data_IF_037895548605
#
_entry.id   IF_037895548605
#
_cell.length_a   1.000
_cell.length_b   1.000
_cell.length_c   1.000
_cell.angle_alpha   90.00
_cell.angle_beta   90.00
_cell.angle_gamma   90.00
#
_symmetry.space_group_name_H-M   'P 1'
#
loop_
_entity.id
_entity.type
_entity.pdbx_description
1 polymer ?
#
# COMPACT_ATOMS: atom_id res chain seq x y z
N UNK A 1 -5.93 10.70 3.03
CA UNK A 1 -5.35 10.10 4.08
C UNK A 1 -5.65 10.92 5.53
N UNK A 2 -6.62 10.98 5.57
CA UNK A 2 -7.25 11.19 7.13
C UNK A 2 -6.77 12.48 7.75
N UNK A 3 -5.42 13.17 7.16
CA UNK A 3 -4.81 13.97 7.61
C UNK A 3 -4.34 14.85 6.83
N UNK A 4 -4.82 16.67 6.44
CA UNK A 4 -4.34 17.48 5.75
C UNK A 4 -2.84 17.32 5.64
N UNK A 5 -2.26 17.42 6.32
CA UNK A 5 -0.48 17.30 7.08
C UNK A 5 0.08 16.61 6.15
N UNK A 6 -0.82 15.14 5.99
CA UNK A 6 -0.19 13.79 5.07
C UNK A 6 -0.60 14.27 3.91
N UNK A 7 -1.86 14.89 3.35
CA UNK A 7 -1.99 14.52 2.23
C UNK A 7 -1.41 15.76 1.27
N UNK A 8 -0.82 16.88 2.02
CA UNK A 8 -0.02 17.92 1.37
C UNK A 8 1.44 17.67 1.13
N UNK A 9 2.15 16.73 2.39
CA UNK A 9 3.44 16.19 2.22
C UNK A 9 3.23 15.14 1.11
N UNK A 10 2.65 14.71 1.08
CA UNK A 10 2.54 13.32 -0.47
C UNK A 10 1.27 14.10 -1.48
N UNK A 11 1.47 14.71 -2.26
CA UNK A 11 0.61 15.66 -2.77
C UNK A 11 0.94 15.34 -3.76
N UNK A 12 2.20 15.59 -4.35
CA UNK A 12 3.57 15.06 -5.42
C UNK A 12 4.22 13.83 -5.29
N UNK A 13 3.97 12.62 -4.21
CA UNK A 13 4.20 11.68 -4.37
C UNK A 13 4.02 10.30 -5.63
N UNK A 14 5.00 9.40 -5.40
CA UNK A 14 4.56 8.35 -6.73
C UNK A 14 4.20 7.29 -5.51
N UNK A 15 3.35 6.72 -6.11
CA UNK A 15 2.32 5.65 -5.27
C UNK A 15 2.39 4.26 -6.21
N UNK A 16 2.57 3.49 -6.03
CA UNK A 16 2.32 1.86 -6.30
C UNK A 16 0.89 1.15 -6.20
N UNK A 17 -0.43 1.09 -6.31
CA UNK A 17 -1.35 0.60 -5.90
C UNK A 17 -1.06 -1.26 -6.67
N UNK A 18 -1.05 -2.03 -5.29
CA UNK A 18 -0.92 -3.38 -5.63
C UNK A 18 -2.12 -4.30 -5.21
N UNK A 19 -2.60 -4.85 -5.93
CA UNK A 19 -4.31 -5.76 -5.69
C UNK A 19 -3.36 -6.59 -5.65
N UNK A 20 -4.35 -7.50 -4.83
CA UNK A 20 -4.36 -8.95 -4.18
C UNK A 20 -5.19 -9.89 -4.85
N UNK A 21 -5.89 -10.28 -5.96
CA UNK A 21 -6.34 -11.41 -5.90
C UNK A 21 -7.11 -12.10 -5.01
N UNK A 22 -8.64 -13.19 -4.82
CA UNK A 22 -8.85 -13.80 -4.09
C UNK A 22 -7.27 -15.17 -4.05
N UNK A 23 -6.92 -15.38 -4.99
CA UNK A 23 -5.65 -16.82 -4.76
C UNK A 23 -4.35 -15.93 -4.68
N UNK A 24 -4.02 -14.80 -4.33
CA UNK A 24 -2.46 -14.10 -4.18
C UNK A 24 -2.02 -15.10 -2.84
N UNK A 25 -0.77 -14.57 -2.50
CA UNK A 25 -0.33 -14.42 -1.34
C UNK A 25 -0.96 -12.82 -0.49
N UNK A 26 -1.81 -12.89 0.65
CA UNK A 26 -2.32 -12.20 1.34
C UNK A 26 -1.75 -11.17 2.50
N UNK A 27 -0.30 -12.02 2.19
CA UNK A 27 0.82 -11.11 3.33
C UNK A 27 0.87 -9.91 3.17
N UNK A 28 1.32 -9.18 3.53
CA UNK A 28 2.13 -8.13 2.79
C UNK A 28 3.39 -7.65 3.75
N UNK A 29 4.55 -6.97 3.12
CA UNK A 29 6.14 -6.61 3.99
C UNK A 29 6.45 -5.27 3.87
N UNK A 30 7.42 -5.18 4.28
CA UNK A 30 8.06 -3.58 4.37
C UNK A 30 8.87 -3.33 2.92
N UNK A 31 8.78 -2.57 2.68
CA UNK A 31 9.18 -2.13 1.55
C UNK A 31 10.69 -1.40 1.38
N UNK A 32 11.53 -1.33 2.58
CA UNK A 32 12.72 -1.03 2.86
C UNK A 32 12.51 -1.02 4.37
N UNK A 33 14.23 -0.53 5.05
CA UNK A 33 14.29 -0.99 6.36
C UNK A 33 14.13 0.33 6.87
N UNK A 34 13.83 0.42 8.42
CA UNK A 34 13.37 1.54 8.60
C UNK A 34 12.48 1.41 9.87
N UNK A 35 11.91 2.74 10.57
CA UNK A 35 11.01 2.34 11.99
C UNK A 35 9.74 2.79 11.64
N UNK A 36 8.76 2.06 12.14
CA UNK A 36 7.44 2.35 11.79
C UNK A 36 6.88 2.74 12.56
N UNK A 37 5.74 4.02 12.34
CA UNK A 37 4.97 4.06 13.26
C UNK A 37 3.77 3.39 14.02
N UNK A 38 3.48 3.61 14.44
CA UNK A 38 1.94 3.33 15.02
C UNK A 38 1.00 3.30 13.85
N UNK A 39 0.06 2.12 13.52
CA UNK A 39 -0.84 2.27 12.39
C UNK A 39 -1.95 2.87 12.82
N UNK A 40 -2.48 3.49 11.96
CA UNK A 40 -3.90 4.72 12.03
C UNK A 40 -4.65 3.75 11.60
N UNK A 41 -6.06 3.57 12.16
CA UNK A 41 -7.37 3.00 10.83
C UNK A 41 -8.04 4.10 11.23
N UNK A 42 -8.23 4.29 9.80
CA UNK A 42 -9.64 4.56 9.22
C UNK A 42 -10.38 4.06 8.69
N UNK A 43 -11.77 3.85 9.56
CA UNK A 43 -13.06 2.91 9.12
C UNK A 43 -13.56 3.76 8.40
N UNK A 44 -14.36 2.61 7.47
CA UNK A 44 -15.16 3.27 6.56
C UNK A 44 -15.80 2.02 5.44
N UNK A 45 -16.63 2.05 4.62
CA UNK A 45 -17.27 0.76 3.68
C UNK A 45 -16.22 -0.62 3.09
N UNK A 46 -16.56 -1.20 2.79
CA UNK A 46 -16.44 -2.33 2.53
C UNK A 46 -16.53 -3.10 0.55
N UNK A 47 -16.18 -1.59 -0.31
CA UNK A 47 -16.46 -2.15 -1.39
C UNK A 47 -15.52 -2.71 -2.08
N UNK A 48 -15.58 -3.18 -3.17
CA UNK A 48 -14.87 -4.48 -4.20
C UNK A 48 -13.86 -3.67 -4.96
N UNK A 49 -12.58 -4.28 -4.27
CA UNK A 49 -11.38 -3.64 -4.80
C UNK A 49 -10.82 -4.04 -6.60
N UNK A 50 -12.17 -5.20 -7.01
CA UNK A 50 -11.89 -5.52 -8.35
C UNK A 50 -11.75 -4.32 -9.36
N UNK A 51 -10.93 -4.48 -10.55
CA UNK A 51 -10.71 -4.15 -11.59
C UNK A 51 -11.94 -3.22 -12.03
N UNK A 52 -12.97 -4.77 -12.40
CA UNK A 52 -14.25 -3.57 -12.83
C UNK A 52 -14.88 -3.32 -12.19
N UNK A 53 -14.74 -2.94 -10.59
CA UNK A 53 -15.22 -1.75 -9.12
C UNK A 53 -14.55 -0.90 -9.51
N UNK A 54 -13.36 -0.54 -10.06
CA UNK A 54 -12.14 0.05 -9.57
C UNK A 54 -12.07 1.11 -10.83
N UNK A 55 -12.78 0.47 -12.24
CA UNK A 55 -13.23 1.20 -12.82
C UNK A 55 -14.00 2.13 -12.72
N UNK A 56 -15.24 1.56 -12.67
CA UNK A 56 -16.55 2.06 -12.08
C UNK A 56 -16.70 3.16 -11.22
N UNK A 57 -15.69 3.45 -9.99
CA UNK A 57 -15.41 4.09 -8.96
C UNK A 57 -14.23 4.33 -8.13
N UNK A 58 -12.81 4.89 -8.88
CA UNK A 58 -11.81 5.04 -7.91
C UNK A 58 -12.05 5.40 -6.40
N UNK A 59 -13.15 5.80 -6.06
CA UNK A 59 -13.33 6.20 -4.75
C UNK A 59 -13.60 4.97 -3.43
N UNK A 60 -13.56 3.52 -4.15
CA UNK A 60 -14.22 2.76 -3.28
C UNK A 60 -12.72 2.05 -2.53
N UNK A 61 -11.10 3.12 -3.18
CA UNK A 61 -9.86 2.82 -2.44
C UNK A 61 -9.72 3.57 -0.82
N UNK A 62 -10.71 4.52 -1.09
CA UNK A 62 -10.35 5.70 0.13
C UNK A 62 -11.19 6.06 1.01
N UNK A 63 -12.48 5.32 0.23
CA UNK A 63 -13.87 5.48 0.81
C UNK A 63 -13.73 3.66 1.99
N UNK A 64 -13.08 2.97 2.20
CA UNK A 64 -13.25 1.66 2.32
C UNK A 64 -12.09 1.76 3.78
N UNK A 65 -12.80 0.96 4.67
CA UNK A 65 -11.71 0.97 5.58
C UNK A 65 -10.27 0.42 5.17
N UNK A 66 -9.45 1.06 5.98
CA UNK A 66 -8.20 0.93 6.31
C UNK A 66 -7.18 1.49 7.26
N UNK A 67 -5.76 0.86 7.21
CA UNK A 67 -4.63 1.06 7.86
C UNK A 67 -4.18 1.66 7.30
N UNK A 68 -3.33 2.54 7.61
CA UNK A 68 -2.61 4.06 7.72
C UNK A 68 -0.89 3.32 8.38
N UNK A 69 0.04 3.15 7.77
CA UNK A 69 1.54 3.04 8.68
C UNK A 69 2.45 3.73 7.88
N UNK A 70 3.08 5.10 8.58
CA UNK A 70 4.81 6.00 8.33
C UNK A 70 5.83 4.97 8.81
N UNK A 71 6.51 4.63 7.49
CA UNK A 71 8.22 4.27 7.50
C UNK A 71 8.98 5.12 7.97
N UNK A 72 9.80 5.58 8.54
CA UNK A 72 10.88 6.21 8.32
C UNK A 72 12.22 5.21 8.12
N UNK A 73 12.36 5.80 6.64
CA UNK A 73 13.46 5.50 6.13
C UNK A 73 14.82 6.50 5.95
N UNK A 74 15.97 6.25 6.04
CA UNK A 74 16.87 6.54 5.58
C UNK A 74 17.24 7.13 4.18
N UNK A 75 16.96 6.40 3.17
CA UNK A 75 16.87 6.66 1.90
C UNK A 75 15.83 7.22 1.02
N UNK A 76 14.97 6.70 1.16
CA UNK A 76 13.45 6.88 0.87
C UNK A 76 12.79 7.86 1.37
N UNK A 77 13.40 8.58 2.51
CA UNK A 77 11.95 10.11 3.28
C UNK A 77 11.23 8.28 3.67
N UNK A 78 9.61 8.99 4.45
CA UNK A 78 8.93 8.89 5.17
C UNK A 78 8.05 8.02 3.85
N UNK A 79 7.79 6.78 4.06
CA UNK A 79 7.06 5.89 3.43
C UNK A 79 6.01 5.82 3.75
N UNK A 80 4.64 5.99 3.15
CA UNK A 80 3.54 5.55 3.78
C UNK A 80 3.05 4.55 3.07
N UNK A 81 2.53 3.55 4.10
CA UNK A 81 1.72 2.09 3.56
C UNK A 81 0.44 2.23 4.14
N UNK A 82 -0.21 1.88 2.84
CA UNK A 82 -1.75 1.96 3.28
C UNK A 82 -2.56 0.16 2.82
N UNK A 83 -3.00 -0.15 4.00
CA UNK A 83 -3.64 -1.67 3.90
C UNK A 83 -5.15 -0.94 3.56
N UNK A 84 -5.72 -2.00 2.35
CA UNK A 84 -7.08 -0.90 2.04
C UNK A 84 -8.00 -3.00 2.22
N UNK A 85 -8.92 -3.18 2.73
CA UNK A 85 -10.06 -3.60 3.00
C UNK A 85 -10.73 -3.79 2.23
N UNK A 86 -11.25 -4.86 1.50
CA UNK A 86 -12.56 -5.13 0.42
C UNK A 86 -13.95 -5.84 1.00
N UNK A 87 -14.57 -6.14 0.12
CA UNK A 87 -15.90 -6.59 -0.07
C UNK A 87 -15.31 -8.12 0.78
N UNK A 88 -15.96 -8.93 2.36
CA UNK A 88 -15.90 -9.57 3.17
C UNK A 88 -14.25 -9.68 3.66
N UNK A 89 -13.51 -8.80 3.06
CA UNK A 89 -12.24 -8.59 3.92
C UNK A 89 -12.05 -7.40 5.08
N UNK A 90 -12.63 -7.31 5.93
CA UNK A 90 -13.20 -6.50 7.19
C UNK A 90 -11.56 -6.78 8.04
N UNK A 91 -10.68 -7.74 7.91
CA UNK A 91 -9.89 -7.83 9.08
C UNK A 91 -8.17 -7.18 8.30
N UNK A 92 -7.50 -6.31 8.80
CA UNK A 92 -6.54 -5.98 8.38
C UNK A 92 -5.32 -5.85 9.46
N UNK A 93 -4.76 -7.19 9.67
CA UNK A 93 -3.94 -7.46 10.88
C UNK A 93 -2.66 -7.21 10.73
N UNK A 94 -1.87 -6.41 11.78
CA UNK A 94 -0.29 -6.05 11.59
C UNK A 94 0.39 -6.66 12.53
N UNK A 95 1.11 -7.30 12.45
CA UNK A 95 2.37 -8.17 12.89
C UNK A 95 3.83 -7.43 13.72
N UNK A 96 3.59 -6.42 13.09
CA UNK A 96 5.21 -5.43 13.63
C UNK A 96 4.83 -4.75 15.29
N UNK A 97 6.08 -4.38 15.82
CA UNK A 97 6.03 -3.54 16.75
C UNK A 97 6.59 -2.02 16.58
N UNK A 98 5.52 -1.43 16.44
CA UNK A 98 5.87 -0.03 16.37
C UNK A 98 7.06 0.55 17.06
N UNK A 99 7.62 1.59 16.42
CA UNK A 99 9.35 2.17 16.97
C UNK A 99 10.38 1.23 16.88
N UNK A 100 10.13 0.04 16.26
CA UNK A 100 11.30 -0.81 16.39
C UNK A 100 12.12 -1.02 15.39
N UNK A 101 13.27 -0.90 14.85
CA UNK A 101 13.83 -1.11 13.66
C UNK A 101 13.37 -2.08 13.30
N UNK A 102 12.87 -2.82 11.58
CA UNK A 102 12.55 -3.67 10.48
C UNK A 102 13.47 -3.45 10.12
N UNK A 103 14.01 -4.39 8.62
CA UNK A 103 14.58 -4.93 7.71
C UNK A 103 13.63 -4.94 6.63
N UNK A 104 13.86 -4.47 5.39
CA UNK A 104 13.68 -4.68 4.08
C UNK A 104 13.10 -6.01 4.08
N UNK A 105 11.87 -6.42 3.55
CA UNK A 105 11.41 -7.66 3.83
C UNK A 105 10.45 -7.96 4.89
N UNK A 106 10.50 -8.04 5.74
CA UNK A 106 10.19 -8.49 7.33
C UNK A 106 8.49 -8.17 6.73
N UNK A 107 7.80 -9.38 7.53
CA UNK A 107 6.61 -9.16 7.76
C UNK A 107 6.01 -8.01 8.33
N UNK A 108 5.07 -7.51 7.77
CA UNK A 108 4.22 -6.21 8.45
C UNK A 108 2.77 -6.53 8.28
N UNK A 109 2.25 -7.52 8.04
CA UNK A 109 0.85 -7.70 8.16
C UNK A 109 -0.07 -8.73 7.32
N UNK A 110 -1.24 -9.16 7.13
CA UNK A 110 -1.89 -9.69 6.20
C UNK A 110 -3.22 -9.20 6.19
N UNK A 111 -4.10 -9.95 5.33
CA UNK A 111 -5.48 -9.53 4.99
C UNK A 111 -6.20 -11.17 5.45
N UNK A 112 -7.11 -11.28 5.96
CA UNK A 112 -8.11 -12.31 6.59
C UNK A 112 -8.78 -12.22 4.87
N UNK A 113 -9.12 -13.85 4.37
CA UNK A 113 -9.27 -14.41 2.93
C UNK A 113 -10.81 -13.55 2.54
N UNK A 114 -9.97 -13.25 1.51
CA UNK A 114 -10.95 -12.59 0.07
C UNK A 114 -10.15 -11.42 -0.82
N UNK A 115 -10.18 -10.79 -1.50
CA UNK A 115 -9.92 -9.78 -2.50
C UNK A 115 -9.17 -8.28 -1.42
N UNK A 116 -7.86 -7.68 -1.73
CA UNK A 116 -7.50 -6.72 -0.54
C UNK A 116 -6.40 -6.15 -1.58
N UNK A 117 -6.18 -4.74 -1.59
CA UNK A 117 -5.05 -3.73 -2.12
C UNK A 117 -3.86 -3.51 -1.02
N UNK A 118 -2.87 -2.93 -1.22
CA UNK A 118 -2.43 -2.16 -0.39
C UNK A 118 -1.33 -1.11 -1.67
N UNK A 119 -1.61 0.00 -0.68
CA UNK A 119 -0.74 1.34 -1.98
C UNK A 119 0.78 1.28 -0.97
N UNK A 120 1.54 1.47 -1.83
CA UNK A 120 2.96 2.45 -1.41
C UNK A 120 3.03 3.67 -1.63
N UNK A 121 3.23 4.49 -0.78
CA UNK A 121 3.17 5.89 -1.62
C UNK A 121 4.68 6.46 -1.00
N UNK A 122 5.27 7.34 -2.22
CA UNK A 122 6.95 7.75 -1.91
C UNK A 122 6.20 9.63 -1.76
N UNK A 123 7.03 10.57 -1.01
CA UNK A 123 7.29 11.67 -1.05
C UNK A 123 8.04 11.97 -2.32
N UNK A 124 7.80 12.99 -3.16
CA UNK A 124 8.03 13.67 -4.44
C UNK A 124 9.51 13.93 -4.35
N UNK A 125 10.24 12.84 -5.57
CA UNK A 125 11.34 12.67 -5.62
C UNK A 125 11.87 11.93 -4.91
N UNK A 126 11.64 11.01 -3.63
CA UNK A 126 12.17 10.38 -3.19
C UNK A 126 12.37 8.84 -3.81
N UNK A 127 11.69 8.20 -4.83
CA UNK A 127 12.15 7.28 -5.54
C UNK A 127 12.06 7.10 -7.22
N UNK A 128 12.76 6.78 -7.61
CA UNK A 128 13.06 6.20 -9.10
C UNK A 128 11.73 5.11 -9.24
N UNK A 129 10.88 4.73 -9.80
CA UNK A 129 10.31 3.74 -10.10
C UNK A 129 10.58 2.66 -11.31
N UNK A 130 10.64 1.46 -11.14
CA UNK A 130 11.15 0.24 -11.92
C UNK A 130 10.24 0.64 -13.37
N UNK A 131 11.05 0.97 -14.64
CA UNK A 131 10.80 0.96 -15.70
C UNK A 131 9.72 0.09 -16.36
N UNK A 132 9.50 -1.28 -15.99
CA UNK A 132 8.18 -1.98 -16.16
C UNK A 132 7.13 -1.50 -15.75
N UNK A 133 6.86 -1.01 -14.18
CA UNK A 133 6.06 -0.56 -13.49
C UNK A 133 5.73 0.54 -14.52
N UNK A 134 6.44 1.67 -14.79
CA UNK A 134 5.91 3.02 -15.76
C UNK A 134 5.75 2.83 -16.82
N UNK A 135 6.05 1.35 -17.42
CA UNK A 135 5.89 1.02 -19.12
C UNK A 135 3.96 0.71 -19.16
N UNK A 136 4.16 -0.53 -18.04
CA UNK A 136 2.69 -1.06 -17.95
C UNK A 136 1.26 -0.07 -17.38
N UNK A 137 1.54 0.91 -16.59
CA UNK A 137 1.05 2.48 -16.24
C UNK A 137 0.41 3.13 -17.29
N UNK A 138 1.68 3.60 -18.06
CA UNK A 138 1.19 3.73 -19.45
C UNK A 138 0.44 3.55 -20.50
N UNK A 139 -0.36 2.06 -20.13
CA UNK A 139 -0.34 1.24 -21.25
C UNK A 139 -1.67 1.03 -20.69
N UNK A 140 -2.31 1.27 -19.23
CA UNK A 140 -3.25 1.27 -18.60
C UNK A 140 -3.62 -0.08 -18.20
N UNK A 141 -2.23 -1.38 -17.88
CA UNK A 141 -2.13 -2.50 -17.72
C UNK A 141 -1.83 -2.63 -16.49
N UNK A 142 -1.85 -3.29 -15.35
CA UNK A 142 -1.53 -4.50 -14.30
C UNK A 142 -0.55 -5.49 -14.68
N UNK A 143 0.42 -5.35 -13.49
CA UNK A 143 1.73 -5.94 -13.93
C UNK A 143 1.69 -6.80 -12.83
N UNK A 144 1.74 -8.55 -13.02
CA UNK A 144 1.98 -9.41 -12.48
C UNK A 144 2.92 -9.52 -11.73
N UNK A 145 3.27 -9.10 -10.21
CA UNK A 145 4.64 -9.04 -9.57
C UNK A 145 4.83 -9.87 -8.16
N UNK A 146 5.37 -10.85 -8.52
CA UNK A 146 5.49 -11.88 -7.07
C UNK A 146 6.12 -11.52 -5.92
N UNK A 147 6.08 -11.24 -4.83
CA UNK A 147 6.89 -11.07 -3.44
C UNK A 147 8.25 -10.93 -3.76
N UNK A 148 8.96 -9.92 -3.82
CA UNK A 148 10.53 -9.34 -3.93
C UNK A 148 10.84 -8.75 -4.78
N UNK A 149 9.47 -8.63 -6.22
CA UNK A 149 10.00 -7.84 -7.23
C UNK A 149 10.36 -6.48 -6.77
N UNK A 150 11.13 -6.02 -7.63
CA UNK A 150 11.62 -4.35 -7.70
C UNK A 150 10.31 -4.01 -7.91
N UNK A 151 10.37 -2.46 -6.98
CA UNK A 151 9.58 -1.47 -7.03
C UNK A 151 10.07 -0.47 -7.37
N UNK A 152 11.40 -0.11 -7.46
CA UNK A 152 12.32 1.26 -7.61
C UNK A 152 13.77 1.05 -6.71
N UNK A 153 13.97 2.69 -7.08
CA UNK A 153 15.35 2.74 -6.13
C UNK A 153 15.36 4.21 -5.94
#
# INVERSE_FOLDING_TARGET
>A
LGSTELSNRFARGSLVLSRLCPTDYHRFHFPAAGIPSTSSLINGALFSVSPIALRHNLSYLWQNKRMITELETSRFGTILMIDIGATNVGSISQTFTPGETINRGDERGYFSFGGSSTITLFEEGKITLANDLVEQTSRQTELYAPMGSLLGR
#
